data_IF_564747504235
#
_entry.id   IF_564747504235
#
_cell.length_a   1.000
_cell.length_b   1.000
_cell.length_c   1.000
_cell.angle_alpha   90.00
_cell.angle_beta   90.00
_cell.angle_gamma   90.00
#
_symmetry.space_group_name_H-M   'P 1'
#
loop_
_entity.id
_entity.type
_entity.pdbx_description
1 polymer ?
#
# COMPACT_ATOMS: atom_id res chain seq x y z
N UNK A 1 -9.91 6.59 3.63
CA UNK A 1 -10.39 7.77 4.02
C UNK A 1 -10.20 8.81 4.76
N UNK A 2 -9.38 8.71 5.95
CA UNK A 2 -8.48 9.28 6.94
C UNK A 2 -7.58 10.63 5.80
N UNK A 3 -6.87 9.86 5.53
CA UNK A 3 -5.32 10.52 4.67
C UNK A 3 -6.24 11.46 3.91
N UNK A 4 -7.17 11.09 2.80
CA UNK A 4 -7.41 11.81 1.74
C UNK A 4 -7.98 12.88 2.50
N UNK A 5 -8.86 12.86 3.04
CA UNK A 5 -9.63 13.64 4.19
C UNK A 5 -9.00 15.31 5.35
N UNK A 6 -7.53 14.81 5.09
CA UNK A 6 -6.38 15.75 5.93
C UNK A 6 -6.53 15.23 7.14
N UNK A 7 -7.31 14.10 7.62
CA UNK A 7 -7.92 13.53 9.11
C UNK A 7 -6.87 12.71 9.65
N UNK A 8 -6.02 12.28 9.18
CA UNK A 8 -4.62 11.58 9.19
C UNK A 8 -3.35 11.60 8.39
N UNK A 9 -2.27 11.78 8.55
CA UNK A 9 -0.86 11.87 7.81
C UNK A 9 -0.44 11.03 6.79
N UNK A 10 -0.56 9.77 7.75
CA UNK A 10 -0.34 8.52 7.85
C UNK A 10 -0.97 7.43 7.86
N UNK A 11 -0.94 6.30 6.97
CA UNK A 11 -1.89 4.72 6.94
C UNK A 11 -0.57 3.96 6.68
N UNK A 12 -0.46 2.70 7.08
CA UNK A 12 0.35 1.81 6.83
C UNK A 12 -0.26 0.29 7.15
N UNK A 13 -0.35 -0.36 5.96
CA UNK A 13 -0.81 -1.64 6.01
C UNK A 13 0.20 -2.38 5.84
N UNK A 14 0.66 -3.40 6.37
CA UNK A 14 1.58 -4.76 6.30
C UNK A 14 1.00 -5.72 6.06
N UNK A 15 1.10 -6.59 5.04
CA UNK A 15 0.93 -8.03 5.04
C UNK A 15 1.32 -8.76 5.77
N UNK A 16 1.27 -9.44 7.03
CA UNK A 16 2.56 -10.68 7.56
C UNK A 16 1.77 -11.45 7.09
N UNK A 17 2.74 -12.77 6.29
CA UNK A 17 2.98 -13.80 5.47
C UNK A 17 1.86 -14.92 6.35
N UNK A 18 1.77 -14.66 7.37
CA UNK A 18 1.29 -15.54 8.46
C UNK A 18 0.16 -16.10 9.14
N UNK A 19 -0.85 -14.91 8.48
CA UNK A 19 -2.40 -15.05 8.47
C UNK A 19 -2.49 -15.40 6.92
N UNK A 20 -2.08 -15.17 5.75
CA UNK A 20 -2.64 -14.63 4.40
C UNK A 20 -2.38 -16.47 3.09
N UNK A 21 -1.59 -17.12 4.02
CA UNK A 21 -1.86 -18.84 3.73
C UNK A 21 -3.16 -19.20 3.53
N UNK A 22 -4.07 -19.10 4.37
CA UNK A 22 -4.95 -19.60 5.07
C UNK A 22 -6.73 -19.85 4.20
N UNK A 23 -6.70 -18.45 3.83
CA UNK A 23 -7.97 -18.42 2.53
C UNK A 23 -7.67 -17.94 1.70
N UNK A 24 -7.52 -19.16 0.52
CA UNK A 24 -7.85 -19.56 -0.66
C UNK A 24 -6.73 -19.03 -2.16
N UNK A 25 -6.41 -18.08 -1.62
CA UNK A 25 -5.96 -16.82 -2.63
C UNK A 25 -4.57 -16.15 -2.30
N UNK A 26 -4.03 -15.90 -0.90
CA UNK A 26 -3.29 -14.98 -0.42
C UNK A 26 -2.98 -13.79 -0.85
N UNK A 27 -4.01 -12.69 -1.42
CA UNK A 27 -3.95 -11.52 -1.99
C UNK A 27 -5.11 -10.65 -1.09
N UNK A 28 -4.68 -9.65 -1.41
CA UNK A 28 -5.73 -8.12 -1.26
C UNK A 28 -6.20 -8.06 -2.57
N UNK A 29 -7.77 -8.04 -2.17
CA UNK A 29 -8.36 -8.39 -3.16
C UNK A 29 -8.64 -6.71 -3.61
N UNK A 30 -8.33 -6.11 -4.96
CA UNK A 30 -8.28 -4.82 -5.78
C UNK A 30 -9.56 -4.12 -5.30
N UNK A 31 -10.44 -4.30 -5.03
CA UNK A 31 -11.88 -3.77 -4.54
C UNK A 31 -11.82 -3.10 -3.29
N UNK A 32 -11.41 -3.67 -2.40
CA UNK A 32 -10.97 -3.18 -1.09
C UNK A 32 -10.38 -1.87 -0.17
N UNK A 33 -9.34 -1.91 -1.44
CA UNK A 33 -8.55 -0.99 -1.62
C UNK A 33 -8.14 0.16 -2.84
N UNK A 34 -8.75 -0.17 -3.84
CA UNK A 34 -8.71 0.74 -4.98
C UNK A 34 -9.51 2.13 -4.82
N UNK A 35 -10.60 2.00 -4.23
CA UNK A 35 -11.26 2.97 -4.25
C UNK A 35 -10.59 4.35 -3.15
N UNK A 36 -9.70 3.90 -2.01
CA UNK A 36 -9.11 4.29 -1.33
C UNK A 36 -7.57 4.85 -1.55
N UNK A 37 -7.03 4.11 -1.93
CA UNK A 37 -6.09 4.45 -3.36
C UNK A 37 -6.36 5.93 -4.26
N UNK A 38 -7.34 5.88 -5.04
CA UNK A 38 -7.54 6.53 -6.15
C UNK A 38 -8.08 8.20 -4.83
N UNK A 39 -8.95 7.96 -3.93
CA UNK A 39 -9.09 8.71 -3.24
C UNK A 39 -7.79 9.85 -2.73
N UNK A 40 -6.84 8.93 -2.48
CA UNK A 40 -5.60 9.44 -1.93
C UNK A 40 -5.12 10.53 -2.50
N UNK A 41 -4.35 9.87 -4.18
CA UNK A 41 -3.86 10.92 -4.91
C UNK A 41 -5.00 11.76 -5.43
N UNK A 42 -6.07 11.99 -5.68
CA UNK A 42 -6.88 13.09 -6.09
C UNK A 42 -6.57 13.96 -4.86
N UNK A 43 -6.74 13.36 -3.83
CA UNK A 43 -6.45 14.75 -2.86
C UNK A 43 -4.81 15.04 -2.54
N UNK A 44 -4.19 14.77 -3.37
CA UNK A 44 -2.31 14.77 -3.68
C UNK A 44 -1.97 14.37 -2.83
N UNK A 45 -2.12 13.73 -2.03
CA UNK A 45 -1.08 12.13 -1.30
C UNK A 45 -0.55 11.55 -2.00
N UNK A 46 -0.14 10.17 -1.44
CA UNK A 46 0.90 9.69 -2.13
C UNK A 46 0.95 8.09 -1.47
N UNK A 47 0.56 6.86 -2.31
CA UNK A 47 0.56 5.70 -2.29
C UNK A 47 1.71 4.81 -2.72
N UNK A 48 2.53 3.78 -2.20
CA UNK A 48 3.48 3.37 -2.64
C UNK A 48 3.58 2.19 -1.66
N UNK A 49 3.72 0.89 -2.66
CA UNK A 49 4.55 -0.17 -0.90
C UNK A 49 5.17 0.03 -0.46
N UNK A 50 6.09 -0.91 0.52
CA UNK A 50 7.35 -0.31 1.33
C UNK A 50 8.50 0.06 1.00
N UNK A 51 8.93 -0.66 -0.46
CA UNK A 51 9.87 -0.11 -1.63
C UNK A 51 10.20 0.99 -2.09
N UNK A 52 8.73 2.02 -2.31
CA UNK A 52 8.33 2.91 -2.64
C UNK A 52 7.40 2.69 -4.10
N UNK A 53 7.76 1.62 -4.49
CA UNK A 53 6.64 1.28 -6.11
C UNK A 53 5.22 1.96 -6.08
N UNK A 54 5.18 2.35 -6.70
CA UNK A 54 3.25 2.62 -7.40
C UNK A 54 2.95 1.54 -7.83
N UNK A 55 1.37 1.52 -6.50
CA UNK A 55 0.66 0.42 -7.06
C UNK A 55 -0.22 0.43 -8.28
N UNK A 56 0.19 -0.51 -9.11
CA UNK A 56 -0.37 -1.02 -10.40
C UNK A 56 -1.34 -1.99 -10.10
N UNK A 57 -2.75 -1.45 -10.75
CA UNK A 57 -4.12 -2.24 -10.88
C UNK A 57 -4.17 -3.29 -11.91
N UNK A 58 -3.21 -2.92 -13.07
CA UNK A 58 -3.17 -3.25 -14.50
C UNK A 58 -2.40 -4.73 -14.50
N UNK A 59 -0.87 -5.00 -13.48
CA UNK A 59 -0.63 -6.20 -13.24
C UNK A 59 -0.90 -7.24 -13.00
N UNK A 60 -2.65 -7.11 -12.87
CA UNK A 60 -3.27 -8.68 -12.39
C UNK A 60 -3.79 -9.17 -14.23
N UNK A 61 -2.41 -10.15 -14.04
CA UNK A 61 -2.26 -11.18 -15.63
C UNK A 61 -3.60 -12.00 -15.82
N UNK A 62 -3.73 -12.48 -14.37
CA UNK A 62 -4.57 -13.93 -14.36
C UNK A 62 -5.90 -13.73 -13.77
N UNK A 63 -6.60 -12.54 -13.53
CA UNK A 63 -7.70 -12.00 -13.62
C UNK A 63 -7.84 -12.62 -11.58
N UNK A 64 -6.85 -12.35 -10.86
CA UNK A 64 -6.95 -12.77 -9.49
C UNK A 64 -7.47 -11.43 -8.66
N UNK A 65 -7.91 -10.57 -8.95
CA UNK A 65 -7.98 -9.22 -8.71
C UNK A 65 -7.37 -8.88 -7.39
N UNK A 66 -6.17 -8.81 -7.75
CA UNK A 66 -4.86 -8.58 -6.96
C UNK A 66 -4.07 -7.48 -6.71
N UNK A 67 -4.06 -6.66 -6.27
CA UNK A 67 -3.26 -5.76 -6.10
C UNK A 67 -1.47 -5.91 -6.62
N UNK A 68 -0.73 -4.90 -7.31
CA UNK A 68 0.64 -5.52 -6.81
C UNK A 68 0.85 -3.90 -6.24
N UNK A 69 2.53 -4.13 -6.26
CA UNK A 69 2.80 -4.99 -5.67
C UNK A 69 2.47 -5.55 -4.06
N UNK A 70 2.63 -6.75 -4.02
CA UNK A 70 1.94 -7.06 -2.36
C UNK A 70 3.06 -7.21 -1.56
N UNK A 71 1.70 -7.36 -0.32
CA UNK A 71 3.13 -7.11 1.03
C UNK A 71 2.14 -5.66 1.56
N UNK A 72 1.47 -4.78 1.07
CA UNK A 72 0.53 -3.82 1.70
C UNK A 72 1.14 -2.52 1.28
N UNK A 73 0.49 -1.21 1.83
CA UNK A 73 1.23 0.03 1.60
C UNK A 73 1.24 1.10 2.64
N UNK A 74 2.39 1.72 2.48
CA UNK A 74 2.65 2.77 2.81
C UNK A 74 1.24 4.55 2.18
N UNK A 75 0.49 4.46 2.70
CA UNK A 75 -0.39 5.60 2.53
C UNK A 75 -0.18 7.02 3.45
N UNK A 76 0.31 8.44 2.55
CA UNK A 76 1.01 9.21 3.42
C UNK A 76 0.19 11.22 2.65
N UNK A 77 0.16 11.86 3.01
CA UNK A 77 0.01 13.18 2.56
C UNK A 77 0.89 14.32 1.66
N UNK A 78 1.56 12.94 1.22
CA UNK A 78 2.91 13.49 0.18
C UNK A 78 3.46 13.74 0.64
N UNK A 79 4.05 15.00 1.67
CA UNK A 79 5.26 15.50 2.29
C UNK A 79 6.00 14.36 2.73
N UNK A 80 5.54 13.82 3.89
CA UNK A 80 5.87 12.68 4.85
C UNK A 80 6.33 11.73 3.94
N UNK A 81 6.08 11.11 2.68
CA UNK A 81 6.38 10.15 2.04
C UNK A 81 7.57 9.44 2.59
N UNK A 82 8.44 10.13 1.75
CA UNK A 82 9.97 9.97 1.36
C UNK A 82 10.46 9.65 2.42
N UNK A 83 10.88 10.74 3.60
CA UNK A 83 11.45 10.55 4.69
C UNK A 83 10.91 8.95 5.59
N UNK A 84 9.30 8.53 5.70
CA UNK A 84 9.06 7.45 6.58
C UNK A 84 9.85 6.31 5.28
N UNK A 85 9.49 6.39 3.78
CA UNK A 85 10.37 5.41 3.17
C UNK A 85 11.76 4.89 3.83
N UNK A 86 12.37 6.11 3.54
CA UNK A 86 14.30 6.48 4.44
C UNK A 86 13.87 5.51 5.70
N UNK A 87 13.43 5.85 6.73
CA UNK A 87 12.98 5.32 7.76
C UNK A 87 12.64 3.62 7.69
N UNK A 88 11.93 3.86 6.99
CA UNK A 88 11.56 2.20 6.57
C UNK A 88 12.98 1.13 6.11
N UNK A 89 13.26 2.18 5.10
CA UNK A 89 14.62 0.84 4.55
C UNK A 89 16.04 1.29 5.33
N UNK A 90 16.05 2.34 6.18
CA UNK A 90 17.17 1.70 7.33
C UNK A 90 16.99 0.99 8.60
N UNK A 91 15.96 0.82 8.71
CA UNK A 91 15.33 -0.24 9.62
C UNK A 91 14.98 -1.56 9.06
N UNK A 92 15.23 -2.07 8.08
CA UNK A 92 14.74 -3.35 7.19
C UNK A 92 15.97 -3.93 8.21
N UNK A 93 15.89 -5.22 8.45
CA UNK A 93 17.25 -6.25 9.39
C UNK A 93 17.86 -6.39 7.95
N UNK A 94 19.17 -6.10 7.79
CA UNK A 94 20.09 -6.74 7.15
C UNK A 94 19.96 -8.33 7.06
N UNK A 95 19.32 -9.17 5.89
CA UNK A 95 19.11 -10.31 6.20
C UNK A 95 20.45 -10.98 5.17
#
# INVERSE_FOLDING_TARGET
MMVASGRASVFLLRATTRKVMKKISGYAPAWDHAVGIICVHEAGGKVTDWEGSSIDFAADQIARRTIFPSGGFLVTNHRLHNEILGLISSNSPVI
#
